data_IF_934396112942
#
_entry.id   IF_934396112942
#
_cell.length_a   1.000
_cell.length_b   1.000
_cell.length_c   1.000
_cell.angle_alpha   90.00
_cell.angle_beta   90.00
_cell.angle_gamma   90.00
#
_symmetry.space_group_name_H-M   'P 1'
#
loop_
_entity.id
_entity.type
_entity.pdbx_description
1 polymer ?
#
# COMPACT_ATOMS: atom_id res chain seq x y z
N UNK A 1 32.49 -28.75 -20.24
CA UNK A 1 33.89 -27.92 -19.87
C UNK A 1 35.03 -27.73 -21.00
N UNK A 2 34.66 -28.43 -21.95
CA UNK A 2 36.25 -27.95 -22.78
C UNK A 2 35.32 -28.10 -23.92
N UNK A 3 34.04 -27.34 -24.50
CA UNK A 3 33.51 -27.35 -25.97
C UNK A 3 34.29 -26.17 -26.92
N UNK A 4 34.28 -24.96 -25.85
CA UNK A 4 34.75 -23.78 -27.07
C UNK A 4 36.55 -24.12 -27.03
N UNK A 5 37.38 -24.67 -26.41
CA UNK A 5 38.71 -24.93 -27.37
C UNK A 5 38.75 -25.64 -28.44
N UNK A 6 37.82 -25.93 -28.33
CA UNK A 6 37.68 -26.84 -30.21
C UNK A 6 37.02 -25.73 -30.86
N UNK A 7 36.02 -25.40 -30.82
CA UNK A 7 35.82 -24.20 -31.37
C UNK A 7 37.16 -23.12 -31.73
N UNK A 8 37.66 -22.49 -30.95
CA UNK A 8 38.71 -22.36 -31.24
C UNK A 8 40.19 -22.49 -32.23
N UNK A 9 40.44 -23.70 -32.33
CA UNK A 9 41.27 -24.95 -32.60
C UNK A 9 40.74 -24.95 -34.00
N UNK A 10 39.00 -25.05 -34.48
CA UNK A 10 38.41 -24.85 -35.81
C UNK A 10 38.64 -24.07 -36.46
N UNK A 11 38.30 -22.60 -35.75
CA UNK A 11 38.93 -21.22 -36.50
C UNK A 11 40.23 -21.02 -36.35
N UNK A 12 41.15 -21.78 -36.26
CA UNK A 12 42.80 -21.01 -36.22
C UNK A 12 43.18 -21.59 -37.81
N UNK A 13 41.94 -22.76 -38.52
CA UNK A 13 42.02 -23.77 -39.48
C UNK A 13 41.43 -22.39 -40.80
N UNK A 14 40.40 -22.16 -40.36
CA UNK A 14 39.61 -21.22 -41.44
C UNK A 14 39.94 -19.20 -41.63
N UNK A 15 41.18 -19.06 -40.98
CA UNK A 15 41.58 -17.53 -40.92
C UNK A 15 42.99 -17.58 -41.39
N UNK A 16 43.28 -17.37 -42.62
CA UNK A 16 44.43 -16.91 -43.18
C UNK A 16 45.46 -15.11 -42.83
N UNK A 17 44.33 -14.89 -42.45
CA UNK A 17 44.48 -13.24 -41.94
C UNK A 17 44.85 -12.80 -40.07
N UNK A 18 45.62 -12.62 -39.70
CA UNK A 18 45.82 -12.78 -38.54
C UNK A 18 45.58 -11.48 -37.54
N UNK A 19 45.35 -10.09 -38.47
CA UNK A 19 44.53 -9.26 -38.15
C UNK A 19 43.41 -9.18 -37.70
N UNK A 20 42.14 -10.03 -38.44
CA UNK A 20 40.87 -10.44 -38.26
C UNK A 20 40.64 -11.28 -37.34
N UNK A 21 40.96 -11.76 -37.48
CA UNK A 21 41.31 -12.91 -35.91
C UNK A 21 41.33 -12.62 -34.27
N UNK A 22 42.27 -11.21 -34.83
CA UNK A 22 43.02 -10.55 -33.41
C UNK A 22 41.99 -9.56 -33.14
N UNK A 23 41.15 -8.92 -33.75
CA UNK A 23 39.98 -8.02 -33.54
C UNK A 23 38.68 -8.64 -33.50
N UNK A 24 38.64 -9.78 -33.98
CA UNK A 24 37.53 -10.55 -33.43
C UNK A 24 37.56 -10.60 -31.91
N UNK A 25 38.82 -11.64 -31.25
CA UNK A 25 39.03 -12.04 -30.09
C UNK A 25 38.99 -10.53 -29.10
N UNK A 26 39.03 -9.36 -29.91
CA UNK A 26 39.36 -8.04 -29.01
C UNK A 26 37.84 -7.97 -28.92
N UNK A 27 36.38 -7.74 -29.36
CA UNK A 27 35.57 -8.06 -30.01
C UNK A 27 34.17 -8.62 -29.11
N UNK A 28 34.96 -9.84 -29.30
CA UNK A 28 33.98 -10.93 -28.28
C UNK A 28 34.37 -10.92 -26.57
N UNK A 29 35.76 -10.25 -26.50
CA UNK A 29 36.26 -10.21 -25.12
C UNK A 29 35.77 -9.11 -24.54
N UNK A 30 35.01 -8.07 -25.47
CA UNK A 30 34.25 -7.24 -24.59
C UNK A 30 32.71 -7.42 -24.08
N UNK A 31 32.44 -8.62 -24.71
CA UNK A 31 30.96 -9.35 -24.17
C UNK A 31 31.40 -9.91 -22.92
N UNK A 32 32.36 -9.85 -21.97
CA UNK A 32 32.95 -10.03 -20.62
C UNK A 32 32.72 -9.39 -19.93
N UNK A 33 32.69 -7.49 -20.44
CA UNK A 33 33.49 -6.69 -19.42
C UNK A 33 32.44 -6.06 -18.33
N UNK A 34 31.12 -7.36 -17.83
CA UNK A 34 30.63 -6.95 -17.05
C UNK A 34 31.27 -6.93 -15.40
N UNK A 35 32.15 -8.06 -15.85
CA UNK A 35 32.37 -8.94 -14.05
C UNK A 35 33.92 -8.41 -14.51
N UNK A 36 34.73 -8.82 -13.38
CA UNK A 36 36.21 -8.63 -12.79
C UNK A 36 36.32 -9.90 -11.65
N UNK A 37 37.43 -10.43 -12.49
CA UNK A 37 38.00 -11.55 -11.41
C UNK A 37 39.23 -11.43 -10.66
N UNK A 38 39.05 -11.58 -9.09
CA UNK A 38 39.97 -11.24 -8.11
C UNK A 38 40.50 -12.42 -7.35
N UNK A 39 41.47 -12.71 -6.86
CA UNK A 39 42.60 -13.44 -6.18
C UNK A 39 42.54 -13.24 -4.95
N UNK A 40 42.13 -13.84 -4.41
CA UNK A 40 41.81 -14.27 -2.72
C UNK A 40 43.86 -13.97 -2.27
N UNK A 41 44.62 -13.87 -1.13
CA UNK A 41 45.45 -14.38 -0.85
C UNK A 41 46.04 -15.87 -0.96
N UNK A 42 45.36 -16.14 -0.50
CA UNK A 42 45.59 -18.14 -0.79
C UNK A 42 44.87 -18.50 -1.99
N UNK A 43 44.75 -17.78 -2.85
CA UNK A 43 44.82 -18.24 -4.12
C UNK A 43 43.21 -18.69 -4.93
N UNK A 44 42.53 -18.49 -3.96
CA UNK A 44 41.00 -18.96 -4.50
C UNK A 44 40.60 -17.56 -5.62
N UNK A 45 39.89 -17.55 -6.75
CA UNK A 45 39.15 -16.84 -7.61
C UNK A 45 37.45 -16.13 -6.93
N UNK A 46 37.27 -15.08 -6.82
CA UNK A 46 36.01 -14.26 -6.51
C UNK A 46 35.66 -13.35 -8.12
N UNK A 47 34.57 -13.51 -8.26
CA UNK A 47 33.97 -13.01 -9.34
C UNK A 47 33.34 -11.83 -8.62
N UNK A 48 33.04 -10.73 -8.96
CA UNK A 48 32.55 -9.01 -8.86
C UNK A 48 31.90 -8.96 -10.14
N UNK A 49 31.26 -7.45 -9.67
CA UNK A 49 30.78 -7.05 -10.85
C UNK A 49 32.07 -5.42 -11.43
N UNK A 50 31.90 -5.41 -12.81
CA UNK A 50 33.03 -4.72 -13.34
C UNK A 50 32.86 -3.53 -12.56
N UNK A 51 33.69 -2.41 -11.84
CA UNK A 51 34.21 -1.22 -11.36
C UNK A 51 33.83 -1.41 -9.67
N UNK A 52 33.62 -2.99 -9.05
CA UNK A 52 33.33 -3.27 -7.96
C UNK A 52 35.07 -2.36 -7.15
N UNK A 53 34.83 -2.38 -6.01
CA UNK A 53 36.14 -1.85 -4.94
C UNK A 53 36.58 -2.97 -4.34
N UNK A 54 37.53 -2.68 -3.30
CA UNK A 54 37.89 -3.50 -2.33
C UNK A 54 37.33 -3.77 -1.11
N UNK A 55 36.36 -2.86 -0.73
CA UNK A 55 35.10 -3.21 0.08
C UNK A 55 34.27 -3.86 -0.46
N UNK A 56 33.83 -4.01 -1.67
CA UNK A 56 32.55 -5.10 -2.70
C UNK A 56 33.72 -6.36 -2.34
N UNK A 57 34.60 -6.39 -2.07
CA UNK A 57 35.57 -7.96 -2.34
C UNK A 57 35.56 -8.53 -0.92
N UNK A 58 36.02 -7.48 0.12
CA UNK A 58 35.72 -7.73 1.50
C UNK A 58 34.51 -8.04 2.13
N UNK A 59 33.02 -7.57 1.68
CA UNK A 59 31.71 -8.30 2.03
C UNK A 59 31.39 -9.34 1.30
N UNK A 60 32.34 -9.49 0.25
CA UNK A 60 32.07 -11.08 -1.24
C UNK A 60 32.48 -11.96 0.31
N UNK A 61 33.89 -11.63 0.69
CA UNK A 61 34.25 -13.04 1.59
C UNK A 61 33.24 -12.80 2.77
N UNK A 62 33.35 -12.36 3.50
CA UNK A 62 32.72 -12.22 5.06
C UNK A 62 32.24 -11.10 5.28
N UNK A 63 30.71 -11.00 5.76
CA UNK A 63 30.46 -9.52 6.58
C UNK A 63 31.45 -9.05 7.35
N UNK A 64 32.19 -9.88 8.39
CA UNK A 64 32.59 -9.68 9.49
C UNK A 64 34.16 -9.18 8.81
N UNK A 65 34.52 -9.32 7.57
CA UNK A 65 36.01 -9.26 7.13
C UNK A 65 35.65 -7.53 6.40
N UNK A 66 34.11 -7.39 5.91
CA UNK A 66 33.77 -5.81 5.72
C UNK A 66 33.86 -4.75 6.94
N UNK A 67 32.85 -5.23 8.20
CA UNK A 67 32.45 -4.62 9.29
C UNK A 67 34.16 -4.60 10.02
N UNK A 68 35.02 -4.88 9.70
CA UNK A 68 36.48 -5.30 10.86
C UNK A 68 37.32 -4.05 9.38
N UNK A 69 37.09 -4.70 7.71
CA UNK A 69 38.14 -3.65 7.58
C UNK A 69 38.49 -1.89 7.49
N UNK A 70 39.94 -2.03 7.57
CA UNK A 70 40.60 -0.84 7.76
C UNK A 70 41.09 -0.14 6.38
N UNK A 71 41.63 -1.18 5.41
CA UNK A 71 41.99 -0.74 4.41
C UNK A 71 42.13 -2.27 3.10
N UNK A 72 43.05 -1.92 2.20
CA UNK A 72 43.23 -3.05 1.81
C UNK A 72 44.69 -2.97 0.64
N UNK A 73 45.10 -4.12 0.22
CA UNK A 73 46.45 -4.38 -0.16
C UNK A 73 46.00 -5.06 -1.54
N UNK A 74 46.22 -4.71 -2.78
CA UNK A 74 46.13 -4.72 -3.86
C UNK A 74 48.22 -5.54 -4.81
N UNK A 75 47.69 -6.44 -5.13
CA UNK A 75 49.29 -7.22 -5.47
C UNK A 75 50.38 -6.60 -4.51
N UNK A 76 50.08 -6.84 -3.32
CA UNK A 76 51.29 -6.26 -1.81
C UNK A 76 51.35 -5.00 -1.79
N UNK A 77 50.44 -4.31 -2.73
CA UNK A 77 50.78 -2.60 -2.34
C UNK A 77 49.27 -1.95 -1.59
N UNK A 78 49.20 -1.10 -0.61
CA UNK A 78 48.23 -0.54 -0.42
C UNK A 78 47.79 0.07 -1.11
N UNK A 79 46.47 0.07 -1.10
CA UNK A 79 45.43 0.99 -2.38
C UNK A 79 44.45 1.80 -1.22
N UNK A 80 43.55 2.71 -1.90
CA UNK A 80 42.65 3.38 -1.75
C UNK A 80 41.45 2.55 -1.47
N UNK A 81 40.71 2.75 -0.39
CA UNK A 81 39.16 2.14 -0.41
C UNK A 81 37.87 1.99 -1.81
N UNK A 82 38.70 3.01 -2.80
CA UNK A 82 37.24 3.73 -3.72
C UNK A 82 38.47 2.84 -4.74
N UNK A 83 39.48 2.26 -5.27
CA UNK A 83 40.46 1.49 -6.00
C UNK A 83 39.35 0.91 -6.98
N UNK A 84 39.44 0.51 -8.35
CA UNK A 84 38.63 -0.60 -9.27
C UNK A 84 39.44 -1.43 -9.37
N UNK A 85 38.78 -2.55 -8.82
CA UNK A 85 39.01 -4.17 -8.86
C UNK A 85 40.11 -4.23 -10.54
N UNK A 86 40.56 -4.69 -10.87
CA UNK A 86 40.81 -5.18 -12.12
C UNK A 86 40.71 -6.68 -12.17
N UNK A 87 40.97 -7.45 -13.79
CA UNK A 87 41.06 -8.44 -13.64
C UNK A 87 42.76 -9.17 -13.36
N UNK A 88 42.32 -10.02 -12.56
CA UNK A 88 44.08 -10.76 -12.43
C UNK A 88 44.58 -10.09 -10.82
N UNK A 89 44.00 -8.96 -10.47
CA UNK A 89 44.26 -8.70 -8.70
C UNK A 89 44.33 -9.60 -7.65
N UNK A 90 45.56 -9.34 -7.08
CA UNK A 90 45.29 -10.72 -5.94
C UNK A 90 45.00 -9.24 -4.65
N UNK A 91 44.07 -9.85 -4.28
CA UNK A 91 43.57 -8.16 -3.25
C UNK A 91 43.76 -9.18 -1.75
N UNK A 92 44.10 -8.85 -0.97
CA UNK A 92 44.62 -8.62 0.58
C UNK A 92 43.59 -7.28 1.60
N UNK A 93 43.14 -8.62 2.24
CA UNK A 93 42.15 -6.82 3.12
C UNK A 93 42.68 -6.87 4.85
N UNK A 94 42.92 -5.71 4.67
CA UNK A 94 43.06 -5.28 6.26
C UNK A 94 42.54 -5.23 7.23
N UNK A 95 42.73 -5.91 8.04
CA UNK A 95 41.28 -5.76 8.83
C UNK A 95 41.50 -5.37 10.78
N UNK A 96 41.04 -4.61 11.39
CA UNK A 96 41.49 -4.22 12.91
C UNK A 96 40.25 -4.73 13.85
N UNK A 97 40.63 -5.12 15.17
CA UNK A 97 39.37 -5.51 15.78
C UNK A 97 38.88 -4.60 16.70
N UNK A 98 39.87 -3.14 16.38
CA UNK A 98 39.62 -1.74 16.85
C UNK A 98 38.64 -1.32 15.96
N UNK A 99 38.56 -2.01 14.70
CA UNK A 99 37.73 -0.91 14.38
C UNK A 99 36.45 -0.60 14.24
N UNK A 100 35.95 1.00 14.40
CA UNK A 100 34.98 1.31 14.70
C UNK A 100 33.31 0.60 13.56
N UNK A 101 33.84 -0.15 12.41
CA UNK A 101 32.64 -0.17 11.46
C UNK A 101 33.61 0.20 10.07
N UNK A 102 32.04 0.25 8.73
CA UNK A 102 32.43 0.83 7.78
C UNK A 102 31.74 2.22 8.31
N UNK A 103 32.39 2.92 6.88
CA UNK A 103 31.67 3.96 7.01
C UNK A 103 30.36 4.16 6.02
N UNK A 104 29.45 5.39 5.95
CA UNK A 104 28.52 5.85 5.03
C UNK A 104 28.87 5.98 4.15
N UNK A 105 30.22 6.62 3.88
CA UNK A 105 31.01 7.16 2.70
C UNK A 105 31.06 5.89 1.54
N UNK A 106 30.92 4.44 1.99
CA UNK A 106 31.26 3.19 1.60
C UNK A 106 30.04 2.74 0.70
N UNK A 107 28.87 3.59 1.16
CA UNK A 107 27.49 3.17 0.33
C UNK A 107 27.65 4.06 -1.26
N UNK A 108 28.54 5.45 -1.46
CA UNK A 108 29.11 5.66 -2.67
C UNK A 108 29.60 5.38 -3.65
N UNK A 109 31.09 4.54 -2.84
CA UNK A 109 31.82 3.49 -3.84
C UNK A 109 31.46 1.97 -4.35
N UNK A 110 30.82 1.74 -3.26
CA UNK A 110 30.40 -0.15 -3.26
C UNK A 110 29.64 0.17 -4.24
N UNK A 111 30.08 -1.15 -5.48
CA UNK A 111 29.02 -1.61 -6.71
C UNK A 111 27.99 -2.46 -6.65
N UNK A 112 28.43 -3.54 -5.54
CA UNK A 112 27.63 -4.73 -5.39
C UNK A 112 26.25 -4.23 -4.87
N UNK A 113 25.27 -4.72 -4.52
CA UNK A 113 23.61 -4.84 -4.20
C UNK A 113 24.34 -5.29 -2.76
N UNK A 114 24.87 -6.46 -2.70
CA UNK A 114 24.76 -7.19 -1.23
C UNK A 114 26.25 -7.02 -0.56
N UNK A 115 26.67 -6.07 -0.78
CA UNK A 115 27.41 -5.26 -0.12
C UNK A 115 27.10 -3.75 0.55
N UNK A 116 26.26 -3.23 -0.08
CA UNK A 116 25.53 -2.27 0.19
C UNK A 116 24.75 -2.38 1.28
N UNK A 117 24.00 -4.03 1.30
CA UNK A 117 22.49 -4.15 1.94
C UNK A 117 23.13 -4.69 3.69
N UNK A 118 24.54 -5.39 3.40
CA UNK A 118 25.14 -5.71 4.57
C UNK A 118 26.10 -4.54 5.31
N UNK A 119 26.05 -3.42 4.58
CA UNK A 119 26.69 -2.14 4.92
C UNK A 119 25.26 -1.59 6.05
N UNK A 120 24.13 -1.42 5.35
CA UNK A 120 22.82 -0.63 5.88
C UNK A 120 22.25 -1.94 7.19
N UNK A 121 22.61 -3.23 6.96
CA UNK A 121 22.23 -3.77 7.97
C UNK A 121 23.19 -3.81 8.81
N UNK A 122 24.28 -3.54 9.40
CA UNK A 122 25.17 -3.48 10.26
C UNK A 122 25.09 -2.12 11.04
N UNK A 123 24.95 -0.66 10.10
CA UNK A 123 24.59 0.58 10.30
C UNK A 123 23.12 0.36 11.29
N UNK A 124 21.99 -0.33 11.01
CA UNK A 124 21.31 -0.97 11.70
C UNK A 124 21.39 -1.33 13.06
N UNK A 125 21.80 -2.47 13.12
CA UNK A 125 22.54 -2.88 14.46
C UNK A 125 23.14 -2.38 15.63
N UNK A 126 24.25 -1.03 14.50
CA UNK A 126 25.53 -0.85 15.71
C UNK A 126 25.13 0.61 16.67
N UNK A 127 23.48 1.32 15.74
CA UNK A 127 23.42 2.57 16.51
C UNK A 127 21.93 2.36 17.11
N UNK A 128 21.71 0.58 17.59
CA UNK A 128 20.14 0.11 18.05
C UNK A 128 19.98 0.97 19.25
N UNK A 129 20.74 1.38 20.01
CA UNK A 129 19.82 2.56 20.88
C UNK A 129 19.75 4.19 20.76
N UNK A 130 20.50 4.26 19.68
CA UNK A 130 20.06 5.89 19.23
C UNK A 130 19.13 5.87 18.21
N UNK A 131 19.06 4.82 17.26
CA UNK A 131 17.79 4.39 16.64
C UNK A 131 16.78 4.27 17.67
N UNK A 132 16.76 3.69 18.67
CA UNK A 132 15.36 2.94 19.64
C UNK A 132 14.98 4.61 20.09
N UNK A 133 16.19 5.62 20.63
CA UNK A 133 15.66 6.92 20.67
C UNK A 133 14.86 7.74 20.07
N UNK A 134 15.76 7.64 18.57
CA UNK A 134 15.16 8.62 17.41
C UNK A 134 13.64 8.17 17.03
N UNK A 135 13.67 6.45 17.16
CA UNK A 135 12.20 6.43 16.69
C UNK A 135 11.00 6.54 17.72
N UNK A 136 11.21 6.68 19.07
CA UNK A 136 10.86 7.03 20.16
C UNK A 136 10.75 8.26 19.91
N UNK A 137 11.41 9.24 19.64
CA UNK A 137 11.04 10.49 19.17
C UNK A 137 10.15 11.10 17.86
N UNK A 138 10.30 10.27 16.65
CA UNK A 138 9.46 10.11 15.67
C UNK A 138 8.07 9.56 15.72
N UNK A 139 7.97 8.79 16.75
CA UNK A 139 6.37 7.82 17.24
C UNK A 139 5.78 8.64 17.93
N UNK A 140 6.39 9.24 19.02
CA UNK A 140 5.66 10.44 20.04
C UNK A 140 5.12 11.33 18.92
N UNK A 141 6.10 11.67 18.54
CA UNK A 141 5.32 13.23 17.76
C UNK A 141 4.33 12.77 16.21
N UNK A 142 4.48 11.69 16.35
CA UNK A 142 3.45 11.36 15.69
C UNK A 142 1.80 11.06 16.14
N UNK A 143 2.31 10.53 17.11
CA UNK A 143 1.03 10.44 17.93
C UNK A 143 0.77 11.79 18.48
N UNK A 144 1.45 12.46 18.56
CA UNK A 144 1.06 14.15 19.09
C UNK A 144 0.14 14.52 18.02
N UNK A 145 0.48 14.71 16.87
CA UNK A 145 0.08 15.41 15.33
C UNK A 145 -1.14 14.69 15.11
N UNK A 146 -1.48 13.59 16.10
CA UNK A 146 -2.98 13.01 15.56
C UNK A 146 -3.99 13.21 16.84
N UNK A 147 -3.53 14.22 17.99
CA UNK A 147 -4.62 14.32 18.83
C UNK A 147 -4.29 13.35 19.99
N UNK A 148 -3.18 12.42 20.29
CA UNK A 148 -3.73 11.44 20.83
C UNK A 148 -1.99 11.30 22.04
N UNK A 149 -2.38 11.29 23.41
CA UNK A 149 -1.20 11.45 24.72
C UNK A 149 -0.42 10.17 24.28
N UNK A 150 0.75 9.91 23.96
CA UNK A 150 1.70 8.73 23.92
C UNK A 150 1.60 8.15 25.18
N UNK A 151 1.51 8.38 26.37
CA UNK A 151 0.81 7.37 27.48
C UNK A 151 0.01 6.48 27.54
N UNK A 152 -1.06 6.98 27.03
CA UNK A 152 -2.47 6.31 26.99
C UNK A 152 -2.56 5.29 26.07
N UNK A 153 -1.48 5.29 24.69
CA UNK A 153 -1.15 4.58 23.87
C UNK A 153 -0.31 3.57 23.56
N UNK A 154 0.77 4.03 24.61
CA UNK A 154 1.92 2.92 24.45
C UNK A 154 2.04 2.13 25.47
N UNK A 155 0.83 1.53 26.13
CA UNK A 155 0.31 0.12 26.95
C UNK A 155 0.88 -1.16 26.32
N UNK A 156 1.19 -2.22 27.09
CA UNK A 156 1.59 -3.55 26.49
C UNK A 156 0.45 -3.63 25.99
N UNK A 157 -0.87 -3.76 26.02
CA UNK A 157 -2.04 -4.46 25.61
C UNK A 157 -2.30 -4.21 24.24
N UNK A 158 -1.64 -3.36 23.45
CA UNK A 158 -1.56 -2.53 22.39
C UNK A 158 0.24 -2.54 21.56
N UNK A 159 0.59 -2.87 22.15
CA UNK A 159 2.13 -2.63 21.69
C UNK A 159 2.32 -4.21 21.31
N UNK A 160 2.10 -5.24 22.11
CA UNK A 160 1.86 -6.68 21.71
C UNK A 160 1.12 -7.02 20.63
N UNK A 161 0.29 -6.68 20.23
CA UNK A 161 -0.87 -6.41 18.77
C UNK A 161 0.43 -6.21 18.04
N UNK A 162 1.43 -5.29 17.88
CA UNK A 162 2.26 -4.84 16.59
C UNK A 162 3.39 -5.65 16.75
N UNK A 163 4.04 -6.20 17.85
CA UNK A 163 5.17 -7.40 17.95
C UNK A 163 4.52 -8.00 16.82
N UNK A 164 3.48 -9.03 17.36
CA UNK A 164 2.93 -10.14 16.59
C UNK A 164 3.16 -9.35 14.97
N UNK A 165 2.20 -8.71 14.94
CA UNK A 165 2.48 -8.36 13.48
C UNK A 165 3.26 -8.25 12.38
N UNK A 166 3.81 -7.52 12.73
CA UNK A 166 5.43 -7.42 12.13
C UNK A 166 6.51 -7.92 12.33
N UNK A 167 6.23 -8.92 13.52
CA UNK A 167 7.23 -10.10 13.38
C UNK A 167 8.58 -10.02 14.13
N UNK A 168 8.65 -8.79 15.21
CA UNK A 168 9.49 -8.44 15.73
C UNK A 168 9.64 -9.33 17.20
N UNK A 169 10.60 -9.62 17.65
CA UNK A 169 10.30 -10.04 19.61
C UNK A 169 10.06 -9.24 20.47
N UNK A 170 10.72 -8.09 20.18
CA UNK A 170 10.01 -7.11 21.30
C UNK A 170 9.84 -5.67 20.84
N UNK A 171 8.66 -5.10 22.14
CA UNK A 171 8.47 -3.52 21.25
C UNK A 171 9.53 -2.99 20.89
N UNK A 172 10.89 -3.06 21.87
CA UNK A 172 11.93 -1.82 21.63
C UNK A 172 12.41 -2.20 19.87
N UNK A 173 12.74 -3.44 19.24
CA UNK A 173 12.64 -3.81 18.33
C UNK A 173 11.84 -3.36 17.14
N UNK A 174 10.60 -3.00 17.32
CA UNK A 174 9.71 -2.07 16.72
C UNK A 174 10.23 -0.76 16.62
N UNK A 175 10.49 -0.17 17.35
CA UNK A 175 10.87 1.57 17.70
C UNK A 175 12.04 1.42 17.51
N UNK A 176 13.30 1.15 17.58
CA UNK A 176 14.53 0.86 16.81
C UNK A 176 14.51 0.75 15.41
N UNK A 177 13.45 -0.14 14.64
CA UNK A 177 13.25 0.01 13.27
C UNK A 177 12.27 1.19 12.47
N UNK A 178 11.67 1.89 13.38
CA UNK A 178 11.65 3.25 13.06
C UNK A 178 12.70 4.07 13.15
N UNK A 179 13.49 4.09 14.07
CA UNK A 179 14.36 5.57 13.75
C UNK A 179 15.51 5.22 12.99
N UNK A 180 15.37 3.98 12.35
CA UNK A 180 16.46 3.61 11.55
C UNK A 180 15.78 3.53 9.94
N UNK A 181 14.47 3.58 10.00
CA UNK A 181 13.78 3.94 8.83
C UNK A 181 13.34 2.42 8.30
N UNK A 182 13.60 1.10 8.80
CA UNK A 182 12.95 0.15 8.42
C UNK A 182 11.40 0.00 8.68
N UNK A 183 10.67 0.79 9.09
CA UNK A 183 8.95 0.88 9.61
C UNK A 183 8.96 2.43 9.46
N UNK A 184 7.73 2.71 8.47
CA UNK A 184 7.07 3.95 8.58
C UNK A 184 6.59 4.71 10.11
N UNK A 185 7.22 5.36 10.89
CA UNK A 185 5.81 5.85 12.12
C UNK A 185 4.65 6.04 12.23
N UNK A 186 3.83 6.62 11.07
CA UNK A 186 2.74 6.24 10.57
C UNK A 186 1.76 5.14 10.57
N UNK A 187 2.87 4.07 10.18
CA UNK A 187 2.34 2.70 9.79
C UNK A 187 1.93 1.92 11.07
N UNK A 188 2.98 2.21 12.14
CA UNK A 188 3.00 1.33 13.78
C UNK A 188 1.65 2.38 14.23
N UNK A 189 2.02 3.61 14.45
CA UNK A 189 1.27 4.44 14.78
C UNK A 189 -0.33 4.46 14.90
N UNK A 190 -0.82 4.26 13.07
CA UNK A 190 -2.32 3.99 13.21
C UNK A 190 -2.58 2.48 13.42
N UNK A 191 -1.77 1.52 13.62
CA UNK A 191 -1.99 0.16 14.10
C UNK A 191 -2.22 0.30 15.56
N UNK A 192 -1.78 0.84 16.33
CA UNK A 192 -1.56 0.98 17.67
C UNK A 192 -2.66 1.69 18.07
N UNK A 193 -3.28 2.97 17.54
CA UNK A 193 -4.63 3.38 17.58
C UNK A 193 -6.04 2.86 17.05
N UNK A 194 -5.42 1.91 16.25
CA UNK A 194 -6.69 1.01 15.69
C UNK A 194 -6.74 0.34 17.11
N UNK A 195 -6.25 -0.20 17.47
CA UNK A 195 -6.22 -1.37 18.88
C UNK A 195 -6.50 -0.62 20.25
N UNK A 196 -5.97 0.62 20.41
CA UNK A 196 -6.86 1.75 21.76
C UNK A 196 -7.93 2.08 21.38
N UNK A 197 -8.25 2.45 20.33
CA UNK A 197 -10.15 2.44 19.97
C UNK A 197 -10.60 1.19 19.77
N UNK A 198 -10.57 0.04 19.65
CA UNK A 198 -11.16 -1.41 19.84
C UNK A 198 -11.26 -1.46 21.42
N UNK A 199 -10.08 -1.34 22.02
CA UNK A 199 -9.96 -1.61 23.40
C UNK A 199 -10.63 -0.76 24.62
N UNK A 200 -10.65 0.47 23.74
CA UNK A 200 -11.33 1.53 24.39
C UNK A 200 -13.04 1.60 24.58
N UNK A 201 -13.11 1.48 23.23
CA UNK A 201 -14.42 0.79 22.61
C UNK A 201 -14.71 -0.51 23.57
N UNK A 202 -14.21 -1.47 24.01
CA UNK A 202 -15.28 -2.14 25.08
C UNK A 202 -14.69 -2.13 26.69
N UNK A 203 -14.39 -0.72 27.15
CA UNK A 203 -14.14 -0.02 28.00
C UNK A 203 -15.24 0.95 28.19
N UNK A 204 -15.31 1.67 26.71
CA UNK A 204 -16.71 2.31 26.83
C UNK A 204 -17.78 1.26 26.79
N UNK A 205 -18.33 0.10 27.33
CA UNK A 205 -18.55 -0.29 28.27
C UNK A 205 -19.66 0.41 28.87
N UNK A 206 -20.01 1.57 29.02
CA UNK A 206 -21.52 1.99 29.75
C UNK A 206 -22.18 0.54 29.98
N UNK A 207 -22.92 0.54 30.83
CA UNK A 207 -23.47 -1.10 30.97
C UNK A 207 -24.50 -1.03 30.25
N UNK A 208 -24.59 -2.17 29.42
CA UNK A 208 -25.93 -2.59 28.36
C UNK A 208 -26.98 -1.64 29.40
N UNK A 209 -27.64 -1.86 30.64
CA UNK A 209 -28.44 -1.95 31.53
C UNK A 209 -29.10 -0.25 31.92
N UNK A 210 -27.71 0.92 32.48
CA UNK A 210 -28.07 2.33 32.68
C UNK A 210 -28.36 2.83 31.16
N UNK A 211 -28.21 2.13 30.03
CA UNK A 211 -29.04 3.24 28.88
C UNK A 211 -30.40 2.63 28.83
N UNK A 212 -30.54 1.34 28.99
CA UNK A 212 -32.39 0.79 29.11
C UNK A 212 -32.89 1.06 30.19
N UNK A 213 -32.27 1.53 31.28
CA UNK A 213 -33.15 2.16 32.03
C UNK A 213 -33.02 3.44 32.25
N UNK A 214 -32.38 4.49 31.72
CA UNK A 214 -32.49 5.58 31.57
C UNK A 214 -33.81 5.91 30.05
N UNK A 215 -33.60 4.93 29.37
CA UNK A 215 -35.08 4.75 28.99
C UNK A 215 -36.31 4.47 28.85
N UNK A 216 -36.77 3.48 29.99
CA UNK A 216 -37.19 3.41 30.79
C UNK A 216 -38.47 4.80 31.36
N UNK A 217 -37.41 5.70 32.16
CA UNK A 217 -37.85 6.66 32.95
C UNK A 217 -38.11 8.40 32.54
N UNK A 218 -37.77 8.19 31.19
CA UNK A 218 -37.93 9.44 30.42
C UNK A 218 -39.92 9.67 29.80
N UNK A 219 -40.65 9.40 29.98
CA UNK A 219 -42.02 9.59 29.69
C UNK A 219 -42.27 10.83 30.24
N UNK A 220 -41.49 12.29 30.04
CA UNK A 220 -41.75 13.64 30.44
C UNK A 220 -40.79 14.34 29.78
N UNK A 221 -41.15 15.01 28.80
CA UNK A 221 -41.12 16.73 28.24
C UNK A 221 -41.13 16.68 26.78
N UNK A 222 -41.98 17.04 26.60
CA UNK A 222 -42.01 18.11 25.48
C UNK A 222 -41.23 18.71 24.35
N UNK A 223 -41.83 18.45 23.20
CA UNK A 223 -41.68 18.92 21.89
C UNK A 223 -40.72 20.47 22.30
N UNK A 224 -39.52 20.40 21.16
CA UNK A 224 -39.25 21.63 20.65
C UNK A 224 -38.09 21.06 19.00
N UNK A 225 -38.74 21.20 18.30
CA UNK A 225 -37.76 21.87 16.87
C UNK A 225 -37.43 21.05 16.31
N UNK A 226 -37.63 20.47 15.21
CA UNK A 226 -36.31 19.82 14.16
C UNK A 226 -34.87 20.66 14.00
N UNK A 227 -34.41 20.36 14.45
CA UNK A 227 -32.55 20.92 14.02
C UNK A 227 -32.46 19.51 12.86
N UNK A 228 -32.02 20.54 11.96
CA UNK A 228 -31.80 19.48 10.72
C UNK A 228 -30.01 19.46 10.89
N UNK A 229 -30.25 17.90 10.59
CA UNK A 229 -29.21 17.48 10.72
C UNK A 229 -28.57 17.31 9.27
N UNK A 230 -27.14 17.64 9.21
CA UNK A 230 -27.02 17.58 7.64
C UNK A 230 -26.65 16.22 6.97
N UNK A 231 -27.03 16.48 6.04
CA UNK A 231 -27.52 15.21 4.95
C UNK A 231 -28.94 14.92 4.93
N UNK A 232 -29.97 15.84 5.22
CA UNK A 232 -30.99 15.56 4.61
C UNK A 232 -32.18 13.82 5.17
N UNK A 233 -31.29 13.49 6.42
CA UNK A 233 -31.86 12.41 6.60
C UNK A 233 -32.55 12.48 8.37
N UNK A 234 -33.74 11.93 8.42
CA UNK A 234 -34.19 11.54 9.59
C UNK A 234 -33.86 9.75 10.11
N UNK A 235 -33.49 9.64 11.24
CA UNK A 235 -33.37 8.46 11.46
C UNK A 235 -34.29 8.48 13.20
N UNK A 236 -35.37 7.64 12.35
CA UNK A 236 -36.38 7.48 13.47
C UNK A 236 -36.13 6.77 14.98
N UNK A 237 -36.16 7.72 15.90
CA UNK A 237 -35.60 7.15 17.37
C UNK A 237 -34.59 8.45 18.01
N UNK A 238 -34.02 8.69 17.17
CA UNK A 238 -32.28 9.58 17.73
C UNK A 238 -32.25 10.68 16.94
N UNK A 239 -31.92 11.67 17.73
CA UNK A 239 -31.18 13.30 17.12
C UNK A 239 -30.07 13.15 17.45
N UNK A 240 -29.33 13.47 16.10
CA UNK A 240 -27.62 14.20 16.28
C UNK A 240 -27.15 12.92 16.46
N UNK A 241 -27.38 12.06 15.45
CA UNK A 241 -26.34 11.08 15.14
C UNK A 241 -25.59 11.14 13.75
N UNK A 242 -24.08 10.57 13.65
CA UNK A 242 -23.22 10.92 12.44
C UNK A 242 -23.96 10.04 11.68
N UNK A 243 -24.01 10.70 10.80
CA UNK A 243 -24.75 9.60 9.41
C UNK A 243 -23.89 9.39 8.43
N UNK A 244 -23.82 8.49 7.65
CA UNK A 244 -22.84 8.03 6.44
C UNK A 244 -24.04 7.45 5.54
N UNK A 245 -23.10 7.87 4.28
CA UNK A 245 -23.78 6.65 2.50
C UNK A 245 -23.06 5.68 2.62
N UNK A 246 -23.55 4.72 2.73
CA UNK A 246 -22.43 3.59 2.48
C UNK A 246 -21.99 3.38 0.66
N UNK A 247 -20.48 3.03 0.54
CA UNK A 247 -20.33 2.55 -0.59
C UNK A 247 -20.53 1.18 -1.44
N UNK A 248 -21.26 0.31 -0.54
CA UNK A 248 -21.72 -0.62 -1.52
C UNK A 248 -23.20 -0.25 -2.19
N UNK A 249 -24.08 0.13 -1.95
CA UNK A 249 -25.04 0.10 -2.86
C UNK A 249 -25.63 1.78 -3.24
N UNK A 250 -24.42 2.90 -2.58
CA UNK A 250 -24.39 4.27 -2.94
C UNK A 250 -25.68 4.84 -3.09
N UNK A 251 -26.64 5.22 -1.74
CA UNK A 251 -27.89 5.27 -1.91
C UNK A 251 -28.54 6.56 -2.33
N UNK A 252 -29.40 7.08 -2.70
CA UNK A 252 -29.58 8.55 -2.92
C UNK A 252 -30.79 9.12 -2.82
N UNK A 253 -31.56 10.22 -2.80
CA UNK A 253 -32.29 10.85 -2.64
C UNK A 253 -33.49 9.77 -3.34
N UNK A 254 -34.54 9.03 -2.82
CA UNK A 254 -35.79 8.57 -3.28
C UNK A 254 -35.46 7.16 -3.58
N UNK A 255 -34.47 6.58 -3.12
CA UNK A 255 -34.36 5.45 -2.62
C UNK A 255 -34.78 5.18 -1.51
N UNK A 256 -35.44 3.78 -1.15
CA UNK A 256 -35.85 3.13 0.08
C UNK A 256 -34.50 2.30 0.66
N UNK A 257 -34.38 3.48 1.77
CA UNK A 257 -33.52 3.46 2.74
C UNK A 257 -33.30 2.55 4.38
N UNK A 258 -31.98 2.04 4.68
CA UNK A 258 -32.42 1.11 6.25
C UNK A 258 -30.94 2.14 6.93
N UNK A 259 -30.83 2.07 8.06
CA UNK A 259 -29.79 2.74 9.01
C UNK A 259 -29.27 1.17 9.46
N UNK A 260 -27.98 1.46 9.43
CA UNK A 260 -27.40 0.06 10.07
C UNK A 260 -26.13 1.18 11.37
N UNK A 261 -26.13 0.56 12.33
CA UNK A 261 -25.65 1.50 13.67
C UNK A 261 -24.40 0.31 13.55
N UNK A 262 -23.46 1.30 13.21
CA UNK A 262 -21.72 0.97 12.83
C UNK A 262 -21.36 0.87 14.32
N UNK A 263 -20.41 0.44 14.67
CA UNK A 263 -19.70 0.05 16.08
C UNK A 263 -19.06 1.05 15.98
N UNK A 264 -19.13 2.56 16.24
CA UNK A 264 -18.06 3.81 16.78
C UNK A 264 -17.74 4.98 15.61
N UNK A 265 -18.91 4.45 14.24
CA UNK A 265 -18.78 5.39 13.18
C UNK A 265 -19.87 6.41 12.84
N UNK A 266 -21.09 5.90 13.96
CA UNK A 266 -22.20 6.52 13.79
C UNK A 266 -23.27 5.29 12.53
N UNK A 267 -23.63 5.90 12.20
CA UNK A 267 -24.81 5.39 10.96
C UNK A 267 -24.54 5.25 9.61
N UNK A 268 -24.53 4.08 9.56
CA UNK A 268 -24.44 3.53 7.88
C UNK A 268 -25.52 3.19 7.18
N UNK A 269 -25.99 4.64 5.94
CA UNK A 269 -27.47 4.47 5.16
C UNK A 269 -26.81 3.10 4.10
N UNK A 270 -27.94 2.39 4.09
CA UNK A 270 -27.97 1.62 2.87
C UNK A 270 -29.29 1.65 2.66
N UNK A 271 -29.25 0.99 0.94
CA UNK A 271 -30.79 0.30 0.22
C UNK A 271 -31.21 -0.49 1.23
N UNK A 272 -32.52 -0.72 0.95
CA UNK A 272 -33.26 -1.74 1.52
C UNK A 272 -32.69 -3.19 1.25
N UNK A 273 -32.75 -3.48 -0.46
CA UNK A 273 -32.49 -3.83 -1.18
C UNK A 273 -30.75 -4.56 -1.30
N UNK A 274 -29.44 -3.79 -0.44
CA UNK A 274 -28.47 -3.87 -0.22
C UNK A 274 -28.17 -5.42 -0.16
N UNK A 275 -27.68 -5.86 -0.68
CA UNK A 275 -26.94 -7.38 -0.51
C UNK A 275 -26.18 -7.41 0.97
N UNK A 276 -25.40 -6.69 1.35
CA UNK A 276 -25.02 -6.81 2.51
C UNK A 276 -25.71 -6.71 3.90
N UNK A 277 -26.91 -6.41 3.52
CA UNK A 277 -27.92 -6.02 4.78
C UNK A 277 -28.78 -7.48 4.45
N UNK A 278 -29.17 -7.55 3.26
CA UNK A 278 -30.25 -8.56 2.80
C UNK A 278 -29.45 -10.13 3.76
N UNK A 279 -28.23 -10.16 3.79
CA UNK A 279 -27.27 -11.02 3.94
C UNK A 279 -26.71 -11.09 5.80
N UNK A 280 -27.42 -10.02 6.28
CA UNK A 280 -26.81 -9.61 7.54
C UNK A 280 -27.10 -10.66 8.57
N UNK A 281 -26.19 -11.38 9.37
CA UNK A 281 -26.51 -12.26 10.76
C UNK A 281 -27.55 -12.01 11.03
N UNK A 282 -28.23 -12.45 11.98
CA UNK A 282 -29.21 -12.77 12.73
C UNK A 282 -29.08 -11.47 14.02
N UNK A 283 -27.99 -12.27 14.57
CA UNK A 283 -27.67 -11.67 15.95
C UNK A 283 -27.25 -9.91 15.54
N UNK A 284 -27.11 -9.31 14.24
CA UNK A 284 -26.73 -8.18 13.74
C UNK A 284 -27.84 -7.48 13.32
N UNK A 285 -29.26 -7.95 13.23
CA UNK A 285 -30.09 -7.24 12.44
C UNK A 285 -31.29 -6.26 13.63
N UNK A 286 -30.15 -6.45 14.91
CA UNK A 286 -31.11 -5.61 15.70
C UNK A 286 -30.58 -4.19 15.66
N UNK A 287 -29.35 -4.39 15.10
CA UNK A 287 -28.46 -2.96 15.09
C UNK A 287 -29.06 -2.08 13.50
N UNK A 288 -30.19 -2.88 13.48
CA UNK A 288 -31.00 -2.08 11.99
C UNK A 288 -31.85 -1.01 12.67
N UNK A 289 -31.90 -0.12 11.97
CA UNK A 289 -32.95 1.29 12.81
C UNK A 289 -33.38 1.86 11.09
N UNK A 290 -34.90 2.36 11.47
CA UNK A 290 -35.41 3.03 10.55
C UNK A 290 -34.81 4.22 10.15
N UNK A 291 -35.16 4.67 8.54
CA UNK A 291 -34.43 5.90 8.60
C UNK A 291 -35.01 6.36 7.07
N UNK A 292 -35.16 7.84 6.92
CA UNK A 292 -36.11 7.99 5.52
C UNK A 292 -35.11 9.30 5.01
N UNK A 293 -35.65 9.68 4.06
CA UNK A 293 -34.91 11.25 3.39
C UNK A 293 -36.43 12.02 3.93
N UNK A 294 -35.67 13.25 4.42
CA UNK A 294 -36.16 14.55 4.72
C UNK A 294 -36.97 15.20 3.30
N UNK A 295 -37.91 15.88 3.02
CA UNK A 295 -39.09 16.08 2.35
C UNK A 295 -37.74 16.90 1.15
N UNK A 296 -38.12 16.72 0.11
CA UNK A 296 -37.32 16.74 -1.09
C UNK A 296 -37.72 18.90 -1.48
N UNK A 297 -37.64 19.18 -0.54
CA UNK A 297 -37.36 20.81 -0.52
C UNK A 297 -36.34 21.27 -0.02
N UNK A 298 -35.47 20.27 0.55
CA UNK A 298 -34.56 20.92 1.51
C UNK A 298 -32.88 20.56 0.81
N UNK A 299 -33.12 18.97 -0.27
CA UNK A 299 -32.19 18.92 -1.51
C UNK A 299 -32.17 18.96 -2.54
N UNK A 300 -31.73 20.67 -2.42
CA UNK A 300 -32.19 20.77 -3.91
C UNK A 300 -30.81 21.08 -4.83
N UNK A 301 -29.67 21.01 -4.42
CA UNK A 301 -28.62 21.20 -4.79
C UNK A 301 -27.34 20.33 -4.82
N UNK A 302 -27.28 18.97 -4.06
CA UNK A 302 -26.44 18.15 -3.67
C UNK A 302 -26.60 17.08 -4.71
N UNK A 303 -24.87 16.57 -5.54
CA UNK A 303 -24.98 15.83 -6.18
C UNK A 303 -24.59 14.47 -5.77
N UNK A 304 -24.74 13.63 -5.72
CA UNK A 304 -24.58 11.77 -5.09
C UNK A 304 -23.95 11.16 -6.22
N UNK A 305 -22.85 10.54 -5.90
CA UNK A 305 -22.08 9.55 -7.06
C UNK A 305 -23.08 8.23 -6.78
N UNK A 306 -22.95 7.86 -8.22
CA UNK A 306 -23.90 6.67 -8.23
C UNK A 306 -22.62 5.88 -9.69
N UNK A 307 -23.25 4.33 -9.34
CA UNK A 307 -23.05 3.53 -10.18
C UNK A 307 -23.64 2.46 -11.09
N UNK A 308 -23.50 2.49 -12.37
CA UNK A 308 -24.57 1.95 -12.93
C UNK A 308 -23.60 0.58 -13.99
N UNK A 309 -24.41 -0.53 -14.15
CA UNK A 309 -23.44 -1.17 -15.40
C UNK A 309 -24.56 -1.98 -16.46
N UNK A 310 -23.85 -1.64 -17.58
CA UNK A 310 -24.64 -1.65 -18.90
C UNK A 310 -24.33 -2.68 -19.26
N UNK A 311 -25.14 -3.70 -19.69
CA UNK A 311 -24.88 -5.00 -20.39
C UNK A 311 -25.16 -4.66 -22.24
N UNK A 312 -24.37 -4.89 -22.97
CA UNK A 312 -24.98 -4.77 -24.08
C UNK A 312 -24.01 -5.52 -25.57
N UNK A 313 -24.55 -5.61 -26.29
CA UNK A 313 -23.40 -6.16 -27.80
C UNK A 313 -22.50 -5.31 -28.26
N UNK A 314 -21.64 -5.99 -28.11
CA UNK A 314 -20.00 -5.43 -28.41
C UNK A 314 -19.72 -5.02 -29.99
N UNK A 315 -19.97 -3.99 -30.26
CA UNK A 315 -20.55 -3.48 -31.73
C UNK A 315 -19.56 -2.29 -31.42
N UNK A 316 -19.30 -1.68 -32.76
CA UNK A 316 -18.49 -0.63 -33.09
C UNK A 316 -18.97 0.39 -32.72
N UNK A 317 -18.47 1.68 -31.66
CA UNK A 317 -19.91 2.90 -31.11
C UNK A 317 -20.21 2.51 -29.84
N UNK A 318 -20.17 1.69 -29.50
CA UNK A 318 -21.53 1.56 -28.05
C UNK A 318 -20.79 2.32 -27.38
N UNK A 319 -19.61 2.39 -26.85
CA UNK A 319 -19.06 2.67 -25.61
C UNK A 319 -19.25 4.72 -25.89
N UNK A 320 -19.03 5.20 -26.96
CA UNK A 320 -19.35 6.10 -27.76
C UNK A 320 -21.11 6.34 -27.78
N UNK A 321 -21.86 5.38 -27.97
CA UNK A 321 -23.11 6.07 -27.82
C UNK A 321 -23.35 5.85 -26.21
N UNK A 322 -22.79 5.17 -25.35
CA UNK A 322 -23.32 5.85 -23.87
C UNK A 322 -22.53 6.79 -23.59
N UNK A 323 -21.40 7.10 -23.80
CA UNK A 323 -20.97 8.23 -23.24
C UNK A 323 -21.52 9.72 -23.27
N UNK A 324 -22.13 9.55 -25.06
CA UNK A 324 -22.89 10.62 -25.48
C UNK A 324 -24.58 10.90 -24.98
N UNK A 325 -25.02 9.85 -23.79
CA UNK A 325 -25.97 9.88 -23.83
C UNK A 325 -26.06 10.64 -22.26
N UNK A 326 -24.60 10.03 -21.34
CA UNK A 326 -24.30 10.85 -20.40
C UNK A 326 -23.93 12.36 -20.43
N UNK A 327 -23.29 12.57 -22.10
CA UNK A 327 -22.72 13.94 -22.38
C UNK A 327 -23.78 15.41 -22.24
N UNK A 328 -24.53 14.62 -22.96
CA UNK A 328 -26.25 15.33 -23.38
C UNK A 328 -27.13 15.68 -22.32
N UNK A 329 -26.64 15.08 -20.96
CA UNK A 329 -27.63 14.97 -20.07
C UNK A 329 -26.77 15.92 -18.62
N UNK A 330 -25.86 16.51 -19.28
CA UNK A 330 -24.90 17.32 -18.65
C UNK A 330 -24.06 16.50 -17.51
N UNK A 331 -23.58 15.11 -17.35
CA UNK A 331 -22.85 14.46 -16.18
C UNK A 331 -21.93 14.33 -16.28
N UNK A 332 -21.04 15.04 -15.18
CA UNK A 332 -19.50 14.41 -15.08
C UNK A 332 -19.37 12.98 -14.69
N UNK A 333 -18.55 12.13 -16.02
CA UNK A 333 -17.94 10.88 -15.56
C UNK A 333 -17.18 10.74 -14.29
N UNK A 334 -17.13 9.90 -13.41
CA UNK A 334 -16.02 10.00 -12.43
C UNK A 334 -15.11 8.83 -12.97
N UNK A 335 -16.06 7.34 -13.63
CA UNK A 335 -15.11 6.37 -13.58
C UNK A 335 -15.69 6.02 -14.84
N UNK A 336 -15.57 5.52 -15.37
CA UNK A 336 -15.64 4.38 -16.68
C UNK A 336 -14.39 2.90 -17.13
N UNK A 337 -15.56 1.75 -16.75
CA UNK A 337 -14.64 0.33 -16.61
C UNK A 337 -15.50 -0.42 -17.91
N UNK A 338 -14.64 -0.79 -19.31
CA UNK A 338 -15.24 -1.46 -20.41
C UNK A 338 -14.67 -3.15 -20.24
N UNK A 339 -15.49 -3.96 -20.13
CA UNK A 339 -14.81 -5.48 -20.22
C UNK A 339 -15.84 -5.94 -21.26
N UNK A 340 -15.47 -6.37 -22.01
CA UNK A 340 -15.87 -7.37 -23.70
C UNK A 340 -15.89 -8.57 -23.12
N UNK A 341 -16.53 -9.65 -23.45
CA UNK A 341 -16.95 -11.14 -22.92
C UNK A 341 -16.54 -11.81 -24.57
N UNK A 342 -16.09 -12.94 -24.57
CA UNK A 342 -16.17 -13.87 -25.77
C UNK A 342 -17.53 -14.11 -26.23
N UNK A 343 -18.29 -13.65 -25.40
CA UNK A 343 -20.03 -14.19 -25.97
C UNK A 343 -19.98 -12.91 -27.13
N UNK A 344 -19.24 -11.85 -27.52
CA UNK A 344 -19.77 -10.93 -27.85
C UNK A 344 -20.68 -9.48 -27.25
N UNK A 345 -20.59 -9.61 -25.92
CA UNK A 345 -21.59 -8.78 -24.99
C UNK A 345 -20.17 -8.18 -24.21
N UNK A 346 -20.44 -6.71 -24.33
CA UNK A 346 -19.66 -5.93 -23.15
C UNK A 346 -20.21 -5.69 -22.04
N UNK A 347 -19.84 -5.87 -21.10
CA UNK A 347 -20.09 -4.95 -19.43
C UNK A 347 -19.63 -3.89 -19.76
N UNK A 348 -20.21 -2.89 -19.37
CA UNK A 348 -20.09 -1.50 -19.29
C UNK A 348 -19.96 -1.12 -17.64
N UNK A 349 -19.40 -0.46 -16.56
CA UNK A 349 -19.96 0.29 -15.36
C UNK A 349 -19.09 1.66 -15.13
N UNK A 350 -19.98 2.35 -15.12
CA UNK A 350 -20.05 4.03 -15.36
C UNK A 350 -20.12 4.22 -13.86
N UNK A 351 -19.54 5.28 -13.22
CA UNK A 351 -19.89 6.10 -12.35
C UNK A 351 -19.74 7.35 -12.52
N UNK A 352 -20.98 7.69 -12.84
CA UNK A 352 -21.43 9.23 -12.32
C UNK A 352 -22.14 10.11 -11.16
N UNK A 353 -22.15 11.17 -11.05
CA UNK A 353 -23.31 12.42 -10.30
C UNK A 353 -24.79 12.09 -10.56
N UNK A 354 -25.45 12.16 -9.72
CA UNK A 354 -26.96 12.51 -10.50
C UNK A 354 -27.58 13.12 -8.38
N UNK A 355 -28.83 13.88 -8.86
CA UNK A 355 -29.65 14.80 -8.10
C UNK A 355 -30.47 13.76 -7.46
N UNK A 356 -31.04 12.93 -7.98
CA UNK A 356 -32.40 11.91 -7.41
C UNK A 356 -32.15 11.19 -8.39
N UNK A 357 -33.29 9.59 -7.86
CA UNK A 357 -33.48 8.55 -8.83
C UNK A 357 -34.61 8.82 -9.89
N UNK A 358 -35.27 9.84 -9.30
CA UNK A 358 -36.00 10.46 -11.01
C UNK A 358 -34.77 10.67 -12.26
N UNK A 359 -33.92 11.82 -12.04
CA UNK A 359 -32.81 11.64 -12.87
C UNK A 359 -31.86 10.55 -13.42
N UNK A 360 -31.43 9.98 -12.31
CA UNK A 360 -31.11 8.48 -13.06
C UNK A 360 -32.27 7.66 -13.65
N UNK A 361 -33.83 6.91 -13.63
CA UNK A 361 -34.36 6.75 -14.20
C UNK A 361 -34.52 7.69 -16.11
N UNK A 362 -34.68 8.54 -15.71
CA UNK A 362 -34.04 9.73 -17.27
C UNK A 362 -33.53 8.95 -18.40
N UNK A 363 -31.62 9.16 -17.11
CA UNK A 363 -30.88 8.83 -17.60
C UNK A 363 -30.66 7.18 -18.14
N UNK A 364 -30.82 6.08 -17.35
CA UNK A 364 -31.05 4.60 -18.09
C UNK A 364 -32.24 4.71 -19.02
N UNK A 365 -33.34 5.44 -18.87
CA UNK A 365 -34.17 5.09 -19.91
C UNK A 365 -34.04 5.32 -21.14
N UNK A 366 -32.75 6.82 -21.28
CA UNK A 366 -32.07 7.11 -22.78
C UNK A 366 -30.97 6.14 -22.98
N UNK A 367 -30.39 5.03 -22.19
CA UNK A 367 -29.46 4.27 -21.88
C UNK A 367 -30.09 2.92 -22.64
N UNK A 368 -31.54 2.89 -22.89
CA UNK A 368 -31.80 1.81 -22.79
C UNK A 368 -32.25 1.75 -24.44
N UNK A 369 -32.71 3.24 -24.69
CA UNK A 369 -32.98 3.38 -26.14
C UNK A 369 -31.41 2.94 -27.30
N UNK A 370 -30.67 2.90 -26.44
CA UNK A 370 -29.29 2.83 -27.34
C UNK A 370 -29.84 1.27 -28.04
N UNK A 371 -29.78 1.19 -29.40
CA UNK A 371 -29.84 -0.06 -30.04
C UNK A 371 -28.33 -1.02 -29.67
N UNK A 372 -28.52 -2.12 -29.30
CA UNK A 372 -27.87 -3.24 -28.93
C UNK A 372 -27.65 -3.39 -27.26
N UNK A 373 -28.51 -2.17 -26.18
CA UNK A 373 -28.22 -2.45 -24.76
C UNK A 373 -29.25 -3.20 -24.43
N UNK A 374 -28.98 -4.35 -23.65
CA UNK A 374 -29.22 -5.74 -23.38
C UNK A 374 -30.39 -5.04 -22.08
N UNK A 375 -29.60 -4.87 -20.68
CA UNK A 375 -29.92 -4.91 -19.74
C UNK A 375 -29.28 -3.30 -18.82
N UNK A 376 -29.58 -2.84 -17.85
CA UNK A 376 -28.65 -2.17 -17.15
C UNK A 376 -29.60 -1.99 -15.76
N UNK A 377 -28.46 -2.79 -14.68
CA UNK A 377 -28.85 -2.56 -13.56
C UNK A 377 -27.72 -1.50 -12.79
N UNK A 378 -28.06 -1.13 -11.34
CA UNK A 378 -27.92 -0.06 -10.77
C UNK A 378 -27.09 -1.05 -9.44
N UNK A 379 -25.36 -0.76 -9.10
CA UNK A 379 -24.67 -1.92 -8.56
C UNK A 379 -25.22 -1.66 -7.27
N UNK A 380 -26.07 -3.14 -6.94
CA UNK A 380 -26.20 -3.35 -5.17
C UNK A 380 -25.33 -4.25 -4.34
N UNK A 381 -24.00 -3.47 -3.93
CA UNK A 381 -23.22 -4.42 -3.40
C UNK A 381 -22.47 -5.15 -3.85
N UNK A 382 -20.84 -5.42 -3.72
CA UNK A 382 -20.31 -6.32 -4.10
C UNK A 382 -20.34 -7.12 -2.38
#
# INVERSE_FOLDING_TARGET
KLSWLRQILEWQRDFEDNKEFMSLLKDNLNLFSEHVYCFTPNGDVKTLPAGSTPVDFAYMIHSAVGNRMIGARVNGRMVNVDYKLQNGDRIEIVTSQNSQGPSLDWLKIVKSPQAKSKINQWFKSVNKEDNFLRGKDLLEKYLKSKGYNPSDVLKPEYTDVCVRKYGYKEWDAIVAAIGHGGLKEGQVANRLLEEYEKIKAKDKVLSDQDIIDSINNSEAATKTKERVSKGGIVVEGIHDVAVRFSRCCSPVPGDEIIGFVTRGRGVSIHRTDCINILNLPDFERNRLIEATWQGQDIIKNEEYATEITVYANDRTGMLNSVTKVLAESDKNIISLNVRPNKQGIATINVSFNIKNVAELEKITGKIRMIDGVIDIERTTGM
#
